data_IF_622695312069
#
_entry.id   IF_622695312069
#
_cell.length_a   1.000
_cell.length_b   1.000
_cell.length_c   1.000
_cell.angle_alpha   90.00
_cell.angle_beta   90.00
_cell.angle_gamma   90.00
#
_symmetry.space_group_name_H-M   'P 1'
#
loop_
_entity.id
_entity.type
_entity.pdbx_description
1 polymer ?
#
# COMPACT_ATOMS: atom_id res chain seq x y z
N UNK A 1 -8.81 24.82 -20.50
CA UNK A 1 -9.10 23.79 -18.80
C UNK A 1 -10.47 23.77 -19.11
N UNK A 2 -11.11 22.21 -18.64
CA UNK A 2 -12.54 22.11 -18.65
C UNK A 2 -13.08 21.85 -17.17
N UNK A 3 -13.98 22.66 -16.56
CA UNK A 3 -14.14 22.09 -15.25
C UNK A 3 -14.84 20.18 -15.10
N UNK A 4 -14.40 19.64 -14.21
CA UNK A 4 -14.75 18.38 -14.31
C UNK A 4 -16.39 18.14 -13.48
N UNK A 5 -16.44 18.52 -13.13
CA UNK A 5 -18.18 18.36 -12.36
C UNK A 5 -19.15 18.39 -13.49
N UNK A 6 -19.14 19.06 -14.68
CA UNK A 6 -20.10 19.12 -15.39
C UNK A 6 -19.90 17.86 -16.48
N UNK A 7 -18.50 17.53 -16.72
CA UNK A 7 -18.23 16.16 -17.59
C UNK A 7 -18.47 14.95 -16.99
N UNK A 8 -18.09 14.74 -15.45
CA UNK A 8 -18.84 13.41 -14.68
C UNK A 8 -20.60 13.48 -14.32
N UNK A 9 -20.95 14.66 -14.24
CA UNK A 9 -22.30 14.77 -14.16
C UNK A 9 -23.39 14.18 -15.67
N UNK A 10 -22.58 14.76 -16.31
CA UNK A 10 -23.34 14.37 -18.21
C UNK A 10 -22.48 12.95 -18.59
N UNK A 11 -20.92 12.13 -17.81
CA UNK A 11 -21.02 10.64 -18.05
C UNK A 11 -21.90 10.22 -17.25
N UNK A 12 -22.34 9.92 -15.96
CA UNK A 12 -23.50 9.52 -15.03
C UNK A 12 -24.64 9.41 -15.33
N UNK A 13 -25.17 10.50 -16.22
CA UNK A 13 -26.59 10.22 -16.78
C UNK A 13 -26.52 9.95 -18.03
N UNK A 14 -25.46 9.49 -18.71
CA UNK A 14 -25.17 9.07 -20.26
C UNK A 14 -26.72 8.46 -20.79
N UNK A 15 -26.78 7.12 -19.88
CA UNK A 15 -27.78 6.45 -20.03
C UNK A 15 -29.35 6.78 -19.95
N UNK A 16 -29.36 7.98 -19.12
CA UNK A 16 -30.52 8.28 -18.56
C UNK A 16 -31.25 9.95 -19.27
N UNK A 17 -31.38 9.72 -20.50
CA UNK A 17 -31.77 10.95 -21.69
C UNK A 17 -32.79 11.92 -20.62
N UNK A 18 -33.70 11.49 -20.15
CA UNK A 18 -34.60 12.65 -19.44
C UNK A 18 -33.98 13.58 -18.02
N UNK A 19 -33.06 12.70 -17.48
CA UNK A 19 -31.94 13.76 -16.34
C UNK A 19 -30.88 14.25 -17.01
N UNK A 20 -30.28 13.47 -18.23
CA UNK A 20 -29.56 15.09 -18.89
C UNK A 20 -30.39 16.08 -19.49
N UNK A 21 -31.86 15.65 -19.88
CA UNK A 21 -32.41 17.12 -20.24
C UNK A 21 -32.80 18.51 -19.37
N UNK A 22 -32.95 17.60 -18.19
CA UNK A 22 -33.27 18.41 -16.78
C UNK A 22 -31.96 19.40 -16.65
N UNK A 23 -30.74 18.36 -16.40
CA UNK A 23 -29.56 19.20 -16.17
C UNK A 23 -29.29 20.32 -17.23
N UNK A 24 -29.01 19.82 -18.45
CA UNK A 24 -29.39 21.46 -19.15
C UNK A 24 -30.16 22.57 -19.59
N UNK A 25 -31.17 22.12 -19.16
CA UNK A 25 -32.66 23.34 -18.73
C UNK A 25 -32.18 23.82 -17.85
N UNK A 26 -31.91 23.79 -16.20
CA UNK A 26 -31.46 24.23 -15.47
C UNK A 26 -29.91 25.19 -15.94
N UNK A 27 -29.38 24.59 -16.41
CA UNK A 27 -28.15 25.32 -16.96
C UNK A 27 -28.60 26.59 -18.12
N UNK A 28 -29.59 26.58 -18.47
CA UNK A 28 -29.97 27.67 -19.58
C UNK A 28 -30.83 28.75 -18.83
N UNK A 29 -31.62 28.35 -17.70
CA UNK A 29 -31.70 28.93 -17.01
C UNK A 29 -30.96 29.86 -16.36
N UNK A 30 -29.47 29.47 -16.06
CA UNK A 30 -28.41 30.24 -15.46
C UNK A 30 -27.90 31.61 -16.37
N UNK A 31 -27.69 30.92 -17.56
CA UNK A 31 -27.14 31.58 -18.76
C UNK A 31 -27.48 32.92 -18.95
N UNK A 32 -29.24 32.86 -18.27
CA UNK A 32 -30.01 34.49 -18.97
C UNK A 32 -30.93 34.18 -20.19
N UNK A 33 -32.09 34.23 -19.81
CA UNK A 33 -33.23 33.81 -21.10
C UNK A 33 -33.29 35.26 -21.87
N UNK A 34 -32.08 35.39 -22.65
CA UNK A 34 -32.03 36.70 -23.82
C UNK A 34 -32.54 35.60 -25.12
N UNK A 35 -33.48 36.21 -25.37
CA UNK A 35 -33.92 35.67 -26.96
C UNK A 35 -33.39 35.69 -27.78
N UNK A 36 -32.74 34.60 -28.22
CA UNK A 36 -31.94 34.20 -29.02
C UNK A 36 -30.57 32.55 -28.72
N UNK A 37 -30.23 32.89 -27.38
CA UNK A 37 -29.59 31.75 -27.16
C UNK A 37 -30.19 30.19 -26.50
N UNK A 38 -31.30 29.80 -27.68
CA UNK A 38 -31.54 28.21 -27.13
C UNK A 38 -30.23 27.40 -27.64
N UNK A 39 -29.12 27.29 -26.91
CA UNK A 39 -28.23 26.33 -26.94
C UNK A 39 -29.15 25.54 -26.72
N UNK A 40 -29.15 24.17 -27.75
CA UNK A 40 -30.46 22.85 -27.95
C UNK A 40 -29.20 22.37 -26.73
N UNK A 41 -30.53 22.04 -25.90
CA UNK A 41 -29.90 21.80 -24.30
C UNK A 41 -29.70 20.43 -24.61
N UNK A 42 -29.43 19.38 -25.96
CA UNK A 42 -28.90 18.26 -25.69
C UNK A 42 -27.03 18.44 -26.17
N UNK A 43 -27.09 19.46 -27.23
CA UNK A 43 -25.48 20.10 -27.81
C UNK A 43 -24.65 20.14 -26.84
N UNK A 44 -24.82 20.73 -25.84
CA UNK A 44 -24.41 21.40 -24.56
C UNK A 44 -23.90 20.00 -23.94
N UNK A 45 -24.88 19.01 -23.32
CA UNK A 45 -24.89 17.77 -22.76
C UNK A 45 -23.75 16.73 -23.80
N UNK A 46 -24.12 16.57 -25.15
CA UNK A 46 -23.45 15.44 -25.93
C UNK A 46 -21.90 16.34 -26.32
N UNK A 47 -21.63 17.64 -26.19
CA UNK A 47 -20.30 18.39 -26.46
C UNK A 47 -19.85 17.94 -25.02
N UNK A 48 -20.29 18.06 -23.99
CA UNK A 48 -19.43 17.59 -22.66
C UNK A 48 -19.04 15.72 -22.32
N UNK A 49 -20.31 15.27 -23.16
CA UNK A 49 -19.69 13.55 -23.20
C UNK A 49 -19.27 13.50 -24.34
N UNK A 50 -18.82 14.24 -25.11
CA UNK A 50 -17.49 13.90 -25.84
C UNK A 50 -16.38 14.32 -25.80
N UNK A 51 -16.60 15.26 -24.66
CA UNK A 51 -15.43 15.92 -24.41
C UNK A 51 -14.64 15.24 -22.97
N UNK A 52 -15.69 14.03 -22.25
CA UNK A 52 -15.39 13.32 -21.23
C UNK A 52 -14.69 11.44 -21.88
N UNK A 53 -15.52 11.38 -23.11
CA UNK A 53 -14.66 10.37 -23.79
C UNK A 53 -13.31 10.52 -23.59
N UNK A 54 -12.55 11.58 -24.05
CA UNK A 54 -10.87 12.30 -24.45
C UNK A 54 -10.53 12.52 -22.88
N UNK A 55 -10.79 11.27 -21.53
CA UNK A 55 -10.15 11.64 -20.71
C UNK A 55 -10.52 9.94 -20.13
N UNK A 56 -9.17 9.46 -19.44
CA UNK A 56 -9.17 8.29 -18.93
C UNK A 56 -8.75 9.33 -17.35
N UNK A 57 -9.50 8.14 -16.17
CA UNK A 57 -9.77 8.31 -15.34
C UNK A 57 -8.37 8.42 -14.47
N UNK A 58 -7.43 6.95 -14.84
CA UNK A 58 -5.96 7.01 -14.32
C UNK A 58 -5.27 8.75 -14.79
N UNK A 59 -5.26 9.04 -15.91
CA UNK A 59 -4.40 10.04 -16.13
C UNK A 59 -5.20 11.38 -14.84
N UNK A 60 -6.79 11.02 -14.44
CA UNK A 60 -7.09 12.28 -13.76
C UNK A 60 -6.32 11.87 -12.26
N UNK A 61 -6.25 10.78 -12.06
CA UNK A 61 -5.42 10.21 -11.07
C UNK A 61 -3.88 10.35 -10.70
N UNK A 62 -3.31 10.57 -12.01
CA UNK A 62 -1.97 11.08 -11.90
C UNK A 62 -1.88 12.42 -11.42
N UNK A 63 -2.56 13.45 -12.07
CA UNK A 63 -2.89 14.80 -12.15
C UNK A 63 -3.20 14.73 -9.98
N UNK A 64 -4.21 14.04 -9.63
CA UNK A 64 -4.62 14.56 -8.68
C UNK A 64 -3.78 14.28 -7.81
N UNK A 65 -2.98 13.33 -7.53
CA UNK A 65 -1.85 12.89 -6.85
C UNK A 65 -0.59 13.30 -6.85
N UNK A 66 -0.43 14.02 -7.82
CA UNK A 66 1.26 15.10 -8.01
C UNK A 66 1.22 15.84 -7.25
N UNK A 67 2.46 16.79 -6.84
CA UNK A 67 2.41 17.70 -5.87
C UNK A 67 1.71 19.14 -6.81
N UNK A 68 2.10 19.09 -7.93
CA UNK A 68 0.88 19.82 -8.95
C UNK A 68 -0.46 19.86 -8.02
N UNK A 69 -1.01 18.85 -8.28
CA UNK A 69 -2.60 18.53 -7.54
C UNK A 69 -2.58 18.72 -6.57
N UNK A 70 -1.89 18.21 -5.39
CA UNK A 70 -1.50 18.74 -3.58
C UNK A 70 -1.88 20.28 -3.74
N UNK A 71 -0.85 20.90 -4.55
CA UNK A 71 -0.45 22.33 -3.85
C UNK A 71 -1.69 23.30 -4.52
N UNK A 72 -2.02 22.59 -5.44
CA UNK A 72 -3.47 23.65 -6.00
C UNK A 72 -4.45 23.16 -5.52
N UNK A 73 -4.40 22.28 -4.98
CA UNK A 73 -5.91 21.51 -3.85
C UNK A 73 -5.68 22.31 -2.54
N UNK A 74 -4.56 22.37 -2.19
CA UNK A 74 -4.50 22.93 -0.71
C UNK A 74 -4.64 25.06 -1.06
N UNK A 75 -4.04 25.71 -2.31
CA UNK A 75 -4.39 26.38 -2.72
C UNK A 75 -5.45 26.96 -2.80
N UNK A 76 -6.50 26.68 -3.03
CA UNK A 76 -7.94 26.67 -3.48
C UNK A 76 -8.55 26.34 -2.66
N UNK A 77 -8.23 26.04 -1.16
CA UNK A 77 -8.97 25.72 -0.09
C UNK A 77 -9.08 26.95 0.75
N UNK A 78 -10.18 27.69 0.46
CA UNK A 78 -10.90 28.61 0.17
C UNK A 78 -11.11 29.53 1.52
N UNK A 79 -11.39 28.37 2.52
CA UNK A 79 -11.86 28.32 4.10
C UNK A 79 -11.20 28.27 4.76
N UNK A 80 -9.87 27.89 4.85
CA UNK A 80 -8.87 27.94 5.68
C UNK A 80 -7.25 29.42 5.49
N UNK A 81 -7.83 30.46 4.92
CA UNK A 81 -7.12 31.62 5.16
C UNK A 81 -7.71 32.61 6.33
N UNK A 82 -8.35 31.46 7.26
CA UNK A 82 -9.16 32.16 8.57
C UNK A 82 -8.63 30.93 9.11
N UNK A 83 -7.37 30.54 9.65
CA UNK A 83 -6.95 30.28 11.10
C UNK A 83 -5.31 30.53 10.88
N UNK A 84 -4.19 31.46 11.01
CA UNK A 84 -2.50 31.05 11.19
C UNK A 84 -3.05 30.53 12.71
N UNK A 85 -2.23 29.46 12.38
CA UNK A 85 -2.08 28.48 13.47
C UNK A 85 -0.93 28.39 14.10
N UNK A 86 -1.00 29.65 15.20
CA UNK A 86 0.08 29.90 15.80
C UNK A 86 0.50 28.52 16.76
N UNK A 87 1.61 27.70 16.09
CA UNK A 87 1.71 26.58 17.00
C UNK A 87 2.05 25.86 15.68
N UNK A 88 3.86 25.80 16.15
CA UNK A 88 4.49 24.85 15.13
C UNK A 88 4.69 23.02 15.13
N UNK A 89 3.02 22.73 15.45
CA UNK A 89 2.56 21.21 15.86
C UNK A 89 1.44 21.01 15.13
N UNK A 90 0.61 21.87 14.24
CA UNK A 90 -0.87 21.06 14.26
C UNK A 90 -1.01 21.71 12.51
N UNK A 91 -0.53 21.11 11.72
CA UNK A 91 -0.92 20.75 10.34
C UNK A 91 -2.52 21.24 10.12
N UNK A 92 -2.92 21.96 9.77
CA UNK A 92 -4.31 22.41 9.29
C UNK A 92 -5.13 21.44 8.65
N UNK A 93 -6.28 20.69 8.97
CA UNK A 93 -7.25 19.76 8.50
C UNK A 93 -7.79 20.30 7.38
N UNK A 94 -6.62 20.19 6.61
CA UNK A 94 -7.27 20.84 4.79
C UNK A 94 -8.62 20.08 4.52
N UNK A 95 -9.69 20.23 4.26
CA UNK A 95 -10.96 19.61 3.89
C UNK A 95 -11.27 20.22 2.56
N UNK A 96 -10.80 18.67 1.46
CA UNK A 96 -11.15 19.32 0.04
C UNK A 96 -12.68 19.20 -0.15
N UNK A 97 -13.35 20.55 -0.74
CA UNK A 97 -14.51 20.36 -0.95
C UNK A 97 -15.12 19.23 -2.41
N UNK A 98 -16.26 19.08 -3.03
CA UNK A 98 -16.45 18.89 -4.00
C UNK A 98 -16.50 20.13 -5.32
N UNK A 99 -16.91 21.33 -4.62
CA UNK A 99 -16.32 22.67 -5.52
C UNK A 99 -14.89 22.48 -5.58
N UNK A 100 -13.59 22.59 -5.15
CA UNK A 100 -12.59 22.50 -5.33
C UNK A 100 -12.00 21.84 -6.65
N UNK A 101 -12.65 20.63 -6.49
CA UNK A 101 -12.25 19.65 -7.79
C UNK A 101 -12.98 20.33 -9.10
N UNK A 102 -14.22 21.03 -8.92
CA UNK A 102 -14.65 21.74 -10.22
C UNK A 102 -13.48 22.77 -11.26
N UNK A 103 -12.79 23.72 -10.25
CA UNK A 103 -12.04 24.56 -10.61
C UNK A 103 -10.84 23.77 -11.07
N UNK A 104 -10.57 22.68 -10.51
CA UNK A 104 -9.04 21.76 -11.06
C UNK A 104 -9.04 21.89 -12.40
N UNK A 105 -7.81 22.34 -12.79
CA UNK A 105 -7.51 22.85 -14.37
C UNK A 105 -6.72 21.58 -14.75
N UNK A 106 -7.61 20.02 -15.53
CA UNK A 106 -7.35 19.55 -16.30
C UNK A 106 -7.16 20.02 -17.76
N UNK A 107 -5.61 19.71 -18.51
CA UNK A 107 -5.54 20.20 -19.76
C UNK A 107 -5.60 19.13 -20.81
N UNK A 108 -6.16 19.32 -21.47
CA UNK A 108 -6.71 18.92 -22.96
C UNK A 108 -5.95 18.00 -23.79
N UNK A 109 -5.82 16.80 -23.30
CA UNK A 109 -4.33 16.19 -24.39
C UNK A 109 -5.21 14.89 -24.69
N UNK A 110 -4.31 14.88 -25.87
CA UNK A 110 -5.38 13.31 -27.05
C UNK A 110 -4.58 11.70 -25.81
N UNK A 111 -6.02 10.97 -26.01
CA UNK A 111 -5.84 9.62 -25.33
C UNK A 111 -4.41 9.27 -25.53
N UNK A 112 -3.73 9.25 -26.67
CA UNK A 112 -2.10 9.06 -26.88
C UNK A 112 -1.22 9.55 -26.20
N UNK A 113 -0.96 10.89 -25.74
CA UNK A 113 -0.72 11.43 -24.93
C UNK A 113 -1.18 11.43 -23.53
N UNK A 114 -2.29 10.82 -23.25
CA UNK A 114 -1.89 10.35 -21.70
C UNK A 114 -1.81 9.06 -21.36
N UNK A 115 -1.35 8.30 -22.39
CA UNK A 115 -0.65 6.87 -22.54
C UNK A 115 0.12 6.78 -21.50
N UNK A 116 1.37 7.59 -21.56
CA UNK A 116 2.73 7.68 -20.42
C UNK A 116 1.97 7.67 -19.01
N UNK A 117 1.10 8.32 -18.54
CA UNK A 117 0.80 8.90 -17.23
C UNK A 117 -0.09 7.51 -17.07
N UNK A 118 -1.15 6.86 -17.78
CA UNK A 118 -1.92 5.88 -17.69
C UNK A 118 -1.00 4.55 -17.34
N UNK A 119 -0.06 4.26 -18.13
CA UNK A 119 1.04 3.25 -17.52
C UNK A 119 1.69 3.25 -16.65
N UNK A 120 1.67 4.23 -16.21
CA UNK A 120 2.39 4.63 -14.61
C UNK A 120 1.23 4.17 -13.74
N UNK A 121 0.15 5.22 -13.61
CA UNK A 121 -0.49 4.64 -12.81
C UNK A 121 -1.02 3.06 -12.77
N UNK A 122 -1.17 2.52 -13.69
CA UNK A 122 -1.36 1.05 -13.47
C UNK A 122 -0.53 0.50 -12.98
N UNK A 123 0.83 0.48 -13.43
CA UNK A 123 2.07 0.14 -12.62
C UNK A 123 2.40 0.08 -10.63
N UNK A 124 1.75 1.43 -10.64
CA UNK A 124 1.68 1.60 -9.19
C UNK A 124 0.54 0.82 -8.65
N UNK A 125 -0.66 0.78 -9.03
CA UNK A 125 -1.69 0.06 -9.00
C UNK A 125 -1.19 -1.62 -8.70
N UNK A 126 -0.85 -2.25 -9.71
CA UNK A 126 -0.42 -3.53 -9.79
C UNK A 126 0.74 -3.70 -8.84
N UNK A 127 1.61 -2.85 -8.33
CA UNK A 127 3.02 -3.51 -7.60
C UNK A 127 2.16 -2.58 -5.81
N UNK A 128 0.86 -1.82 -6.12
CA UNK A 128 0.53 -1.54 -4.42
C UNK A 128 -0.07 -2.94 -3.78
N UNK A 129 -0.53 -3.62 -5.52
CA UNK A 129 -1.72 -4.75 -4.80
C UNK A 129 -0.80 -5.73 -4.91
N UNK A 130 0.71 -6.54 -5.25
CA UNK A 130 1.49 -7.05 -5.01
C UNK A 130 1.46 -7.51 -3.09
N UNK A 131 2.02 -5.52 -2.90
CA UNK A 131 1.87 -5.45 -1.85
C UNK A 131 1.34 -5.95 -0.87
N UNK A 132 0.15 -5.55 -1.19
CA UNK A 132 -1.14 -5.98 -0.16
C UNK A 132 -1.15 -7.35 0.04
N UNK A 133 -1.25 -7.97 -1.11
CA UNK A 133 -1.09 -9.93 -0.82
C UNK A 133 -0.24 -10.11 -0.22
N UNK A 134 1.28 -9.46 -0.13
CA UNK A 134 2.52 -10.23 0.62
C UNK A 134 1.31 -9.77 2.24
N UNK A 135 1.02 -8.64 2.65
CA UNK A 135 0.49 -7.89 3.75
C UNK A 135 -0.51 -9.22 4.29
N UNK A 136 -1.52 -10.05 3.36
CA UNK A 136 -2.58 -10.68 3.52
C UNK A 136 -1.95 -11.52 3.99
N UNK A 137 -0.39 -12.16 3.20
CA UNK A 137 0.16 -13.48 3.97
C UNK A 137 0.91 -13.33 5.57
N UNK A 138 0.72 -12.08 6.01
CA UNK A 138 0.77 -11.58 7.73
C UNK A 138 2.34 -11.42 7.24
N UNK A 139 2.87 -10.70 6.46
CA UNK A 139 4.10 -9.99 5.95
C UNK A 139 3.68 -8.73 6.39
N UNK A 140 4.76 -7.89 7.56
CA UNK A 140 4.33 -6.56 7.89
C UNK A 140 5.37 -5.71 7.23
N UNK A 141 4.45 -5.18 5.95
CA UNK A 141 5.11 -4.34 5.49
C UNK A 141 4.31 -2.30 5.37
N UNK A 142 5.56 -1.74 5.61
CA UNK A 142 4.79 -0.36 5.93
C UNK A 142 6.04 0.55 5.29
N UNK A 143 5.62 1.25 4.17
CA UNK A 143 6.00 2.35 3.48
C UNK A 143 5.21 3.03 2.93
N UNK A 144 6.04 4.64 2.87
CA UNK A 144 5.23 5.93 2.14
C UNK A 144 6.02 5.94 0.44
N UNK A 145 5.23 6.83 0.25
CA UNK A 145 6.05 7.07 -1.44
C UNK A 145 7.15 8.29 -0.90
N UNK A 146 7.52 8.49 0.62
CA UNK A 146 9.06 9.43 0.68
C UNK A 146 9.70 8.75 0.48
N UNK A 147 10.86 9.03 0.76
CA UNK A 147 12.50 8.25 0.69
C UNK A 147 12.68 7.96 1.97
N UNK A 148 11.98 7.89 2.84
CA UNK A 148 11.86 6.91 4.20
C UNK A 148 12.50 5.80 3.59
N UNK A 149 12.87 5.18 4.94
CA UNK A 149 12.98 3.62 4.82
C UNK A 149 11.93 3.04 5.67
N UNK A 150 11.73 1.99 4.55
CA UNK A 150 10.73 1.00 4.97
C UNK A 150 10.33 -0.06 5.83
N UNK A 151 9.58 -0.02 6.42
CA UNK A 151 9.45 -1.28 7.59
C UNK A 151 8.97 -2.75 7.30
N UNK A 152 9.81 -3.07 6.73
CA UNK A 152 9.37 -5.13 6.32
C UNK A 152 9.83 -5.98 7.36
N UNK A 153 8.77 -6.86 8.03
CA UNK A 153 8.96 -8.11 9.14
C UNK A 153 8.27 -8.81 7.80
N UNK A 154 9.24 -9.61 7.40
CA UNK A 154 8.83 -11.26 6.58
C UNK A 154 8.24 -12.47 7.41
N UNK A 155 7.01 -12.71 7.47
CA UNK A 155 6.63 -13.47 8.47
C UNK A 155 7.22 -15.01 7.99
N UNK A 156 8.17 -15.06 9.04
CA UNK A 156 9.08 -16.60 8.89
C UNK A 156 8.05 -18.15 8.84
N UNK A 157 6.91 -18.11 9.95
CA UNK A 157 6.16 -18.92 9.75
C UNK A 157 5.71 -19.68 8.68
N UNK A 158 4.98 -18.43 7.79
CA UNK A 158 4.45 -18.21 6.69
C UNK A 158 5.41 -18.99 5.27
N UNK A 159 7.05 -18.26 5.74
CA UNK A 159 7.21 -18.97 4.84
C UNK A 159 8.22 -20.40 4.74
N UNK A 160 8.10 -20.65 6.25
CA UNK A 160 8.71 -21.87 6.64
C UNK A 160 7.33 -23.18 6.31
N UNK A 161 6.28 -23.04 6.62
CA UNK A 161 5.35 -23.40 6.02
C UNK A 161 4.96 -23.76 4.33
N UNK A 162 5.51 -22.72 4.05
CA UNK A 162 5.30 -22.32 2.56
C UNK A 162 6.13 -23.91 1.56
N UNK A 163 7.31 -24.21 2.29
CA UNK A 163 8.58 -24.49 1.74
C UNK A 163 8.60 -25.84 2.16
N UNK A 164 7.39 -26.17 2.71
CA UNK A 164 6.73 -27.60 3.03
C UNK A 164 8.48 -28.59 3.10
N UNK A 165 9.00 -28.35 3.92
CA UNK A 165 10.21 -29.25 3.99
C UNK A 165 10.15 -30.62 5.35
N UNK A 166 11.30 -31.37 4.99
CA UNK A 166 11.10 -32.92 6.30
C UNK A 166 11.40 -32.09 7.22
N UNK A 167 10.23 -32.26 8.11
CA UNK A 167 10.72 -32.00 9.77
C UNK A 167 10.61 -33.14 10.83
N UNK A 168 11.12 -33.09 11.47
CA UNK A 168 10.56 -33.45 13.27
C UNK A 168 9.89 -32.84 13.78
N UNK A 169 8.82 -33.55 14.61
CA UNK A 169 8.00 -33.25 15.49
C UNK A 169 9.31 -32.50 16.92
N UNK A 170 8.55 -31.57 17.56
CA UNK A 170 9.85 -30.87 18.35
C UNK A 170 10.64 -32.33 19.02
N UNK A 171 9.58 -33.25 20.00
CA UNK A 171 10.49 -34.39 20.80
C UNK A 171 11.56 -35.28 20.22
N UNK A 172 10.82 -34.98 18.55
CA UNK A 172 12.08 -36.06 17.93
C UNK A 172 12.96 -35.59 17.18
N UNK A 173 13.23 -34.16 17.42
CA UNK A 173 14.29 -33.09 16.94
C UNK A 173 15.13 -33.14 18.11
N UNK A 174 14.87 -33.08 19.53
CA UNK A 174 15.73 -32.72 20.53
C UNK A 174 17.16 -33.68 20.53
N UNK A 175 17.23 -35.16 20.27
CA UNK A 175 17.97 -35.83 20.40
C UNK A 175 18.79 -35.62 19.55
N UNK A 176 18.73 -35.25 17.82
CA UNK A 176 19.50 -35.11 17.05
C UNK A 176 19.85 -33.57 16.84
N UNK A 177 19.16 -32.57 17.22
CA UNK A 177 19.45 -30.93 16.88
C UNK A 177 19.58 -30.52 17.76
N UNK A 178 19.04 -30.18 19.22
CA UNK A 178 19.25 -29.56 20.43
C UNK A 178 18.96 -29.97 21.80
N UNK A 179 19.35 -29.94 22.85
CA UNK A 179 19.18 -30.51 23.84
C UNK A 179 18.27 -29.64 24.92
N UNK A 180 17.38 -29.92 25.38
CA UNK A 180 16.75 -28.94 26.65
C UNK A 180 17.06 -28.94 27.52
N UNK A 181 18.07 -27.84 28.34
CA UNK A 181 18.36 -27.69 29.43
C UNK A 181 17.91 -27.27 30.50
N UNK A 182 16.96 -26.71 30.42
CA UNK A 182 16.31 -25.80 31.23
C UNK A 182 14.66 -26.31 31.57
N UNK A 183 13.59 -25.73 32.42
CA UNK A 183 12.16 -26.19 32.28
C UNK A 183 11.05 -25.96 30.97
N UNK A 184 10.36 -27.23 31.04
CA UNK A 184 9.49 -27.01 29.65
C UNK A 184 8.44 -26.37 30.31
N UNK A 185 7.80 -26.34 32.00
CA UNK A 185 6.88 -25.75 32.26
C UNK A 185 6.73 -24.10 32.41
N UNK A 186 7.83 -23.69 31.81
CA UNK A 186 8.15 -22.00 31.71
C UNK A 186 6.85 -21.47 30.52
N UNK A 187 6.77 -20.35 30.73
CA UNK A 187 6.24 -19.53 29.59
C UNK A 187 7.51 -19.06 28.70
N UNK A 188 7.12 -19.44 27.52
CA UNK A 188 8.34 -18.84 26.53
C UNK A 188 8.15 -17.24 26.63
N UNK A 189 9.39 -16.78 26.73
CA UNK A 189 9.46 -14.88 26.92
C UNK A 189 11.09 -14.38 26.66
N UNK A 190 10.89 -13.23 26.49
CA UNK A 190 11.92 -13.00 26.03
C UNK A 190 13.25 -13.66 25.41
N UNK A 191 13.01 -14.56 24.54
CA UNK A 191 14.28 -15.53 24.14
C UNK A 191 15.12 -15.07 23.21
N UNK A 192 16.73 -15.45 24.19
CA UNK A 192 17.82 -14.71 23.65
C UNK A 192 19.02 -15.79 23.26
N UNK A 193 19.62 -16.26 22.20
CA UNK A 193 21.21 -16.65 21.67
C UNK A 193 21.90 -16.19 22.77
N UNK A 194 22.89 -16.60 23.38
CA UNK A 194 24.09 -16.47 24.13
C UNK A 194 24.85 -17.78 24.19
N UNK A 195 26.29 -17.68 23.16
CA UNK A 195 27.07 -18.82 22.96
C UNK A 195 26.26 -19.88 21.94
N UNK A 196 26.07 -20.74 23.24
CA UNK A 196 25.66 -22.42 22.04
C UNK A 196 24.55 -22.64 22.82
N UNK A 197 23.69 -21.74 23.39
CA UNK A 197 22.84 -21.69 24.49
C UNK A 197 21.44 -21.09 23.67
N UNK A 198 20.28 -21.17 24.16
CA UNK A 198 19.24 -20.50 24.43
C UNK A 198 18.57 -20.30 25.48
N UNK A 199 18.18 -18.52 26.00
CA UNK A 199 18.26 -18.42 27.25
C UNK A 199 16.26 -18.07 26.67
N UNK A 200 15.08 -18.77 28.16
CA UNK A 200 14.10 -18.26 28.57
C UNK A 200 14.86 -16.66 29.72
N UNK A 201 14.22 -15.49 29.54
CA UNK A 201 14.69 -14.72 29.86
C UNK A 201 15.77 -14.81 30.59
N UNK A 202 16.18 -15.00 31.74
CA UNK A 202 17.61 -15.62 32.62
C UNK A 202 17.93 -16.79 32.82
N UNK A 203 16.96 -17.66 31.73
CA UNK A 203 17.03 -18.92 32.59
C UNK A 203 17.91 -19.67 31.06
N UNK A 204 19.06 -20.49 31.05
CA UNK A 204 19.24 -21.38 30.28
C UNK A 204 18.11 -22.58 29.75
N UNK A 205 17.77 -22.63 28.66
CA UNK A 205 17.03 -23.27 28.11
C UNK A 205 16.68 -24.34 27.14
N UNK A 206 18.12 -24.04 26.03
CA UNK A 206 17.86 -25.12 24.46
C UNK A 206 19.62 -24.69 25.16
N UNK A 207 20.26 -25.95 24.29
CA UNK A 207 21.77 -26.33 23.71
C UNK A 207 21.62 -26.80 22.81
N UNK A 208 22.52 -26.33 21.35
CA UNK A 208 23.01 -26.53 20.59
C UNK A 208 24.16 -26.67 19.75
N UNK A 209 24.92 -27.62 19.65
CA UNK A 209 26.33 -26.89 18.46
C UNK A 209 26.41 -26.80 17.43
N UNK A 210 24.74 -26.72 17.33
CA UNK A 210 24.75 -26.13 15.37
C UNK A 210 24.69 -24.37 15.83
N UNK A 211 24.74 -23.55 15.53
CA UNK A 211 24.90 -22.39 15.66
C UNK A 211 23.41 -21.96 14.49
N UNK A 212 23.08 -22.55 13.53
CA UNK A 212 22.03 -22.36 12.49
C UNK A 212 20.85 -22.81 13.10
N UNK A 213 20.82 -23.72 13.80
CA UNK A 213 19.78 -24.26 15.01
C UNK A 213 19.44 -23.67 15.37
N UNK A 214 20.38 -22.94 16.70
CA UNK A 214 19.93 -22.19 17.47
C UNK A 214 19.09 -20.75 17.05
N UNK A 215 19.48 -20.22 15.85
CA UNK A 215 19.11 -19.19 15.07
C UNK A 215 18.12 -19.09 14.84
N UNK A 216 17.50 -20.42 14.33
CA UNK A 216 16.27 -21.08 14.00
C UNK A 216 15.38 -20.86 15.02
N UNK A 217 15.95 -21.43 16.23
CA UNK A 217 14.83 -22.09 17.34
C UNK A 217 14.58 -20.48 18.14
N UNK A 218 15.51 -19.28 17.83
CA UNK A 218 15.36 -18.06 18.82
C UNK A 218 13.96 -17.26 17.75
N UNK A 219 14.39 -17.06 16.44
CA UNK A 219 13.22 -16.68 15.24
C UNK A 219 11.46 -17.68 15.79
N UNK A 220 12.06 -18.78 16.23
CA UNK A 220 10.35 -19.67 15.84
C UNK A 220 10.32 -19.81 17.35
N UNK A 221 10.74 -19.51 18.30
CA UNK A 221 10.12 -19.54 19.58
C UNK A 221 9.27 -17.89 19.94
N UNK A 222 10.19 -16.96 19.46
CA UNK A 222 10.06 -15.34 19.66
C UNK A 222 8.52 -15.24 18.82
N UNK A 223 8.20 -16.26 17.92
CA UNK A 223 6.42 -16.72 17.82
C UNK A 223 5.45 -16.54 18.79
N UNK A 224 6.05 -17.99 19.01
CA UNK A 224 5.25 -18.50 19.69
C UNK A 224 4.78 -17.52 21.37
N UNK A 225 5.73 -16.96 21.39
CA UNK A 225 5.90 -15.86 22.71
C UNK A 225 4.56 -15.24 22.23
N UNK A 226 4.71 -14.49 21.20
CA UNK A 226 3.95 -12.66 20.61
C UNK A 226 2.04 -13.63 20.42
N UNK A 227 2.00 -15.26 20.17
CA UNK A 227 0.80 -15.60 20.10
C UNK A 227 0.51 -16.30 21.73
N UNK A 228 1.50 -15.94 22.65
CA UNK A 228 0.95 -16.57 24.40
C UNK A 228 0.45 -17.94 24.43
N UNK A 229 1.24 -18.34 23.27
CA UNK A 229 0.97 -20.39 22.73
C UNK A 229 2.30 -20.93 24.08
N UNK A 230 2.14 -22.02 24.75
CA UNK A 230 2.70 -22.95 25.91
C UNK A 230 3.71 -23.78 24.89
N UNK A 231 4.42 -24.46 26.15
CA UNK A 231 5.06 -25.15 25.30
C UNK A 231 4.25 -26.74 25.24
N UNK A 232 3.20 -26.99 25.75
CA UNK A 232 2.70 -27.83 25.15
C UNK A 232 2.60 -27.80 23.72
N UNK A 233 1.88 -26.43 23.53
CA UNK A 233 1.88 -26.19 21.81
C UNK A 233 2.55 -26.46 20.81
N UNK A 234 3.81 -26.16 21.42
CA UNK A 234 5.20 -26.64 20.87
C UNK A 234 5.81 -27.98 20.68
N UNK A 235 5.27 -28.43 21.48
CA UNK A 235 5.01 -29.94 21.79
C UNK A 235 4.71 -30.75 20.85
N UNK A 236 3.18 -30.18 21.01
CA UNK A 236 2.35 -30.78 19.74
C UNK A 236 2.26 -30.82 18.22
N UNK A 237 2.49 -29.14 18.25
CA UNK A 237 2.33 -28.89 17.27
C UNK A 237 4.27 -28.33 16.10
N UNK A 238 4.97 -28.18 17.07
CA UNK A 238 5.99 -27.53 16.67
C UNK A 238 7.10 -28.88 15.46
N UNK A 239 7.19 -27.75 14.52
CA UNK A 239 7.95 -28.28 13.59
C UNK A 239 9.67 -28.08 12.90
N UNK A 240 10.36 -29.10 13.22
CA UNK A 240 11.89 -28.33 12.63
C UNK A 240 12.28 -29.17 12.00
N UNK A 241 12.97 -28.46 11.23
CA UNK A 241 13.32 -29.38 9.96
C UNK A 241 14.66 -30.21 9.98
N UNK A 242 14.49 -31.04 9.39
CA UNK A 242 15.78 -32.56 9.32
C UNK A 242 17.26 -31.98 9.07
N UNK A 243 17.56 -31.27 8.37
CA UNK A 243 18.93 -31.11 8.18
C UNK A 243 19.42 -29.59 8.59
N UNK A 244 20.48 -28.79 8.41
CA UNK A 244 20.83 -27.28 8.27
C UNK A 244 20.93 -26.85 7.18
N UNK A 245 20.92 -27.32 5.69
CA UNK A 245 20.92 -27.14 4.55
C UNK A 245 19.20 -26.68 4.83
N UNK A 246 18.31 -27.08 5.28
CA UNK A 246 16.58 -27.10 4.75
C UNK A 246 16.68 -25.52 5.90
N UNK A 247 17.14 -25.45 6.78
CA UNK A 247 17.49 -24.43 7.87
C UNK A 247 17.53 -23.39 6.64
N UNK A 248 19.12 -23.40 5.72
CA UNK A 248 19.44 -22.82 5.31
C UNK A 248 18.28 -22.27 4.31
N UNK A 249 17.90 -22.97 3.67
CA UNK A 249 16.61 -23.06 2.64
C UNK A 249 15.74 -21.66 3.23
N UNK A 250 14.83 -21.72 4.80
CA UNK A 250 14.29 -21.08 5.20
C UNK A 250 14.60 -19.38 5.03
N UNK A 251 16.22 -19.16 5.69
CA UNK A 251 16.73 -17.86 5.53
C UNK A 251 16.87 -17.61 4.28
N UNK A 252 17.59 -17.91 3.28
CA UNK A 252 17.63 -17.86 2.30
C UNK A 252 16.47 -17.31 1.29
N UNK A 253 15.09 -18.00 1.92
CA UNK A 253 13.95 -17.52 1.28
C UNK A 253 13.16 -16.14 1.86
N UNK A 254 13.68 -16.15 3.09
CA UNK A 254 12.91 -14.97 4.38
C UNK A 254 13.96 -14.18 3.49
N UNK A 255 15.47 -13.80 3.32
CA UNK A 255 16.19 -12.85 2.39
C UNK A 255 15.30 -12.46 1.06
N UNK A 256 15.63 -13.46 0.31
CA UNK A 256 15.00 -13.16 -1.34
C UNK A 256 13.91 -12.24 -1.51
N UNK A 257 13.30 -12.93 -0.01
CA UNK A 257 11.59 -12.60 0.04
C UNK A 257 11.37 -10.85 0.23
N UNK A 258 12.44 -10.10 1.02
CA UNK A 258 12.66 -9.37 1.59
C UNK A 258 13.27 -8.05 0.72
N UNK A 259 14.21 -8.51 0.23
CA UNK A 259 14.89 -7.93 -1.18
C UNK A 259 13.93 -7.84 -1.98
N UNK A 260 12.63 -8.67 -2.41
CA UNK A 260 11.97 -8.63 -3.48
C UNK A 260 11.04 -6.73 -3.37
N UNK A 261 10.50 -7.18 -1.67
CA UNK A 261 9.85 -6.29 -1.19
C UNK A 261 10.40 -5.09 -1.26
N UNK A 262 11.72 -4.60 -0.80
CA UNK A 262 12.25 -3.94 -0.82
C UNK A 262 12.49 -2.87 -2.20
N UNK A 263 13.20 -4.19 -3.62
CA UNK A 263 13.27 -3.58 -5.05
C UNK A 263 11.23 -3.21 -5.52
N UNK A 264 10.24 -3.59 -5.21
CA UNK A 264 9.23 -3.43 -5.29
C UNK A 264 8.89 -1.97 -4.66
N UNK A 265 8.74 -1.89 -3.29
CA UNK A 265 9.08 -0.25 -2.78
C UNK A 265 10.11 0.89 -4.10
N UNK A 266 11.44 -0.01 -3.95
CA UNK A 266 11.81 1.70 -4.71
C UNK A 266 11.52 1.53 -6.25
N UNK A 267 11.12 0.61 -6.82
CA UNK A 267 10.55 1.03 -8.23
C UNK A 267 9.04 1.82 -7.67
N UNK A 268 7.93 1.49 -7.27
CA UNK A 268 7.24 2.53 -6.74
C UNK A 268 7.51 3.71 -6.36
N UNK A 269 8.23 4.00 -5.63
CA UNK A 269 9.18 5.76 -5.48
C UNK A 269 9.46 6.14 -6.67
N UNK A 270 10.23 5.33 -7.40
CA UNK A 270 10.83 6.09 -8.91
C UNK A 270 9.70 6.68 -9.75
N UNK A 271 8.47 5.71 -10.23
CA UNK A 271 7.58 5.75 -10.53
C UNK A 271 6.35 7.05 -10.15
N UNK A 272 6.78 6.61 -8.49
CA UNK A 272 5.73 8.23 -8.54
C UNK A 272 6.50 9.47 -8.50
N UNK A 273 7.68 9.60 -8.32
CA UNK A 273 8.53 10.57 -9.22
C UNK A 273 8.72 11.21 -10.31
N UNK A 274 8.62 10.24 -11.16
CA UNK A 274 8.57 10.31 -12.53
C UNK A 274 7.25 10.71 -12.79
N UNK A 275 6.26 10.19 -12.36
CA UNK A 275 4.94 10.38 -12.62
C UNK A 275 4.85 12.38 -12.09
N UNK A 276 5.29 12.32 -10.96
CA UNK A 276 5.17 13.71 -10.47
C UNK A 276 5.69 14.50 -11.23
N UNK A 277 7.22 14.37 -12.20
CA UNK A 277 7.71 15.20 -12.63
C UNK A 277 7.12 15.16 -14.54
N UNK A 278 6.02 14.79 -14.81
CA UNK A 278 5.65 14.76 -15.85
C UNK A 278 4.30 15.26 -15.48
N UNK A 279 3.70 14.99 -14.58
CA UNK A 279 2.51 16.53 -14.29
C UNK A 279 3.28 17.97 -14.51
N UNK A 280 3.97 17.88 -13.26
CA UNK A 280 4.74 18.99 -13.29
C UNK A 280 5.38 20.18 -14.58
N UNK A 281 5.98 18.99 -15.46
CA UNK A 281 6.06 19.24 -16.60
C UNK A 281 4.94 19.70 -17.33
N UNK A 282 3.82 19.14 -17.26
CA UNK A 282 2.73 19.22 -18.48
C UNK A 282 2.02 20.45 -17.73
N UNK A 283 2.56 21.08 -16.27
CA UNK A 283 1.56 22.42 -16.26
C UNK A 283 2.53 23.73 -16.17
N UNK A 284 3.69 23.59 -16.07
CA UNK A 284 4.62 24.53 -16.26
C UNK A 284 4.37 25.07 -17.73
#
# INVERSE_FOLDING_TARGET
CVRWDDVYKVRRLEKEKRQMYELSKKRQKLLGDEKGKKLQIYQYAEEKLEIAKKFDLRYIAAILASSFGKRFLLLNNRDENIMTVNSETQIAKSRIYPDDLKEFPIKNISLAAQQPFIDDVNNLITWNWQLYELTQLGHKIKFDYSDKEATIEVNFLQVFANLNLPCWNFLNAEPHRFEIIGSRDQPITKIKIKDDKIFNGRQELIFSESTIVLQFLQIYLQQYEKRGLTWTNLIQEGKIPKTDVDIHKIFAECTRLKTEICDTITNIRSIYKELDKMVNDLYN
#
